data_IF_150394599676
#
_entry.id   IF_150394599676
#
_cell.length_a   1.000
_cell.length_b   1.000
_cell.length_c   1.000
_cell.angle_alpha   90.00
_cell.angle_beta   90.00
_cell.angle_gamma   90.00
#
_symmetry.space_group_name_H-M   'P 1'
#
loop_
_entity.id
_entity.type
_entity.pdbx_description
1 polymer ?
#
# COMPACT_ATOMS: atom_id res chain seq x y z
N UNK A 1 -25.97 1.13 -3.44
CA UNK A 1 -25.15 -0.41 -2.65
C UNK A 1 -24.37 -0.11 -2.02
N UNK A 2 -24.53 0.29 -0.58
CA UNK A 2 -23.11 0.80 -0.11
C UNK A 2 -21.63 -0.13 0.12
N UNK A 3 -20.87 0.10 -0.53
CA UNK A 3 -19.41 -0.86 -0.40
C UNK A 3 -19.01 -0.15 1.21
N UNK A 4 -19.17 -1.12 1.88
CA UNK A 4 -18.34 -1.68 3.46
C UNK A 4 -16.99 -1.42 2.97
N UNK A 5 -16.21 -0.26 2.85
CA UNK A 5 -14.91 0.08 3.18
C UNK A 5 -14.49 -0.07 4.26
N UNK A 6 -13.56 -1.36 4.64
CA UNK A 6 -13.10 -1.87 5.82
C UNK A 6 -11.68 -0.48 5.33
N UNK A 7 -11.69 -0.67 4.18
CA UNK A 7 -10.64 0.15 3.73
C UNK A 7 -10.72 2.27 4.11
N UNK A 8 -11.56 2.12 4.47
CA UNK A 8 -11.40 4.01 4.54
C UNK A 8 -11.84 4.53 5.79
N UNK A 9 -11.43 3.29 7.00
CA UNK A 9 -10.52 3.64 8.25
C UNK A 9 -9.01 3.58 8.41
N UNK A 10 -8.62 2.59 7.51
CA UNK A 10 -7.13 2.42 7.40
C UNK A 10 -6.57 3.54 6.47
N UNK A 11 -6.79 3.84 5.37
CA UNK A 11 -6.58 4.59 4.28
C UNK A 11 -6.02 6.14 5.25
N UNK A 12 -6.46 6.59 5.80
CA UNK A 12 -6.24 7.84 7.00
C UNK A 12 -5.46 7.30 7.69
N UNK A 13 -5.18 6.42 8.11
CA UNK A 13 -4.45 5.68 9.25
C UNK A 13 -2.91 5.20 8.81
N UNK A 14 -2.90 5.45 7.60
CA UNK A 14 -1.45 4.95 6.81
C UNK A 14 -0.78 6.22 6.45
N UNK A 15 -1.62 7.48 6.47
CA UNK A 15 -0.97 8.79 6.43
C UNK A 15 -0.66 9.20 7.65
N UNK A 16 -1.22 9.15 8.99
CA UNK A 16 -0.88 9.31 10.79
C UNK A 16 0.08 8.44 10.73
N UNK A 17 0.57 7.34 10.30
CA UNK A 17 1.58 6.83 10.78
C UNK A 17 2.68 7.21 10.31
N UNK A 18 2.80 7.54 8.85
CA UNK A 18 3.86 7.90 8.17
C UNK A 18 4.34 9.44 8.34
N UNK A 19 3.22 10.06 8.79
CA UNK A 19 3.68 11.81 8.92
C UNK A 19 4.33 11.74 10.57
N UNK A 20 4.20 10.55 11.48
CA UNK A 20 4.80 10.53 12.82
C UNK A 20 6.35 10.20 13.14
N UNK A 21 6.76 10.03 11.75
CA UNK A 21 8.02 9.49 11.81
C UNK A 21 8.82 10.48 11.08
N UNK A 22 8.48 11.55 10.27
CA UNK A 22 9.36 12.79 9.57
C UNK A 22 9.40 14.10 10.19
N UNK A 23 9.43 14.33 11.31
CA UNK A 23 9.38 15.94 11.90
C UNK A 23 10.54 15.55 12.94
N UNK A 24 11.83 15.24 12.60
CA UNK A 24 13.44 16.74 13.05
C UNK A 24 14.18 16.09 12.03
N UNK A 25 14.66 16.51 11.36
CA UNK A 25 15.75 16.96 10.68
C UNK A 25 17.52 16.99 11.65
N UNK A 26 17.83 16.29 12.27
CA UNK A 26 19.24 15.88 12.84
C UNK A 26 20.13 15.57 12.37
N UNK A 27 20.49 16.15 11.37
CA UNK A 27 22.56 16.40 10.55
C UNK A 27 23.14 15.09 11.15
N UNK A 28 23.47 15.17 12.39
CA UNK A 28 24.28 14.33 12.98
C UNK A 28 23.89 12.90 13.15
N UNK A 29 22.63 12.41 12.15
CA UNK A 29 22.30 10.96 11.96
C UNK A 29 22.65 10.51 10.45
N UNK A 30 23.09 11.59 9.33
CA UNK A 30 23.68 11.94 8.29
C UNK A 30 25.38 10.82 8.70
N UNK A 31 25.85 11.11 9.29
CA UNK A 31 27.56 10.72 9.91
C UNK A 31 27.48 9.36 10.31
N UNK A 32 26.64 8.55 11.16
CA UNK A 32 26.41 7.03 11.00
C UNK A 32 25.86 5.83 10.07
N UNK A 33 26.53 6.81 8.64
CA UNK A 33 26.11 6.36 7.64
C UNK A 33 27.99 4.94 7.31
N UNK A 34 27.92 4.35 7.67
CA UNK A 34 28.77 3.14 7.81
C UNK A 34 28.75 1.87 7.75
N UNK A 35 27.60 0.95 8.71
CA UNK A 35 27.25 -0.15 8.76
C UNK A 35 26.03 -0.67 8.05
N UNK A 36 26.04 -1.21 6.40
CA UNK A 36 25.13 -2.32 6.44
C UNK A 36 24.12 -2.42 6.02
N UNK A 37 23.36 -1.21 6.59
CA UNK A 37 21.76 -0.79 6.11
C UNK A 37 21.16 -0.85 4.81
N UNK A 38 22.04 -1.51 3.94
CA UNK A 38 21.75 -1.57 2.48
C UNK A 38 21.49 -2.90 1.95
N UNK A 39 21.96 -3.74 2.41
CA UNK A 39 21.53 -5.35 2.40
C UNK A 39 20.13 -5.87 2.70
N UNK A 40 19.41 -6.16 1.37
CA UNK A 40 17.85 -6.77 1.36
C UNK A 40 18.78 -8.22 1.50
N UNK A 41 17.36 -8.62 2.64
CA UNK A 41 17.20 -10.05 3.00
C UNK A 41 16.42 -10.89 2.35
N UNK A 42 16.60 -12.18 1.66
CA UNK A 42 15.53 -12.74 1.25
C UNK A 42 13.72 -12.56 1.51
N UNK A 43 13.87 -12.47 3.00
CA UNK A 43 12.70 -12.25 3.89
C UNK A 43 11.84 -10.66 3.58
N UNK A 44 12.89 -10.04 3.32
CA UNK A 44 12.60 -8.71 3.09
C UNK A 44 12.14 -8.40 1.46
N UNK A 45 13.09 -9.38 0.73
CA UNK A 45 12.36 -9.16 -1.25
C UNK A 45 10.59 -10.04 -1.22
N UNK A 46 10.82 -11.56 -0.32
CA UNK A 46 9.66 -11.86 0.02
C UNK A 46 8.52 -11.03 0.20
N UNK A 47 8.58 -10.72 1.04
CA UNK A 47 7.49 -9.56 2.10
C UNK A 47 7.23 -8.48 0.95
N UNK A 48 7.79 -7.68 -0.15
CA UNK A 48 7.99 -7.01 -0.99
C UNK A 48 7.84 -6.99 -1.94
N UNK A 49 7.86 -8.31 -2.77
CA UNK A 49 7.07 -9.23 -3.50
C UNK A 49 5.83 -9.60 -3.64
N UNK A 50 5.49 -10.15 -1.88
CA UNK A 50 3.96 -10.46 -2.00
C UNK A 50 2.93 -9.39 -1.60
N UNK A 51 3.80 -8.06 -1.40
CA UNK A 51 2.77 -6.72 -1.31
C UNK A 51 2.85 -6.22 -2.25
N UNK A 52 3.49 -6.14 -3.20
CA UNK A 52 3.09 -6.32 -5.00
C UNK A 52 2.25 -6.95 -5.76
N UNK A 53 1.93 -7.89 -5.18
CA UNK A 53 1.11 -8.73 -5.88
C UNK A 53 -0.37 -8.78 -5.13
N UNK A 54 -0.52 -8.53 -3.90
CA UNK A 54 -1.53 -7.71 -2.96
C UNK A 54 -2.12 -6.65 -3.71
N UNK A 55 -1.02 -5.65 -3.84
CA UNK A 55 -1.62 -4.57 -3.98
C UNK A 55 -2.38 -4.39 -5.51
N UNK A 56 -1.59 -5.25 -6.23
CA UNK A 56 -1.92 -5.54 -8.06
C UNK A 56 -3.55 -5.98 -7.76
N UNK A 57 -3.36 -7.10 -6.77
CA UNK A 57 -4.97 -7.79 -6.81
C UNK A 57 -5.83 -6.71 -6.10
N UNK A 58 -5.80 -6.14 -5.35
CA UNK A 58 -6.68 -4.94 -4.75
C UNK A 58 -7.01 -3.87 -6.36
N UNK A 59 -6.03 -3.36 -6.65
CA UNK A 59 -6.71 -2.75 -7.63
C UNK A 59 -6.96 -3.36 -8.92
N UNK A 60 -7.03 -4.80 -9.02
CA UNK A 60 -8.07 -5.72 -10.13
C UNK A 60 -9.64 -5.54 -9.37
N UNK A 61 -9.86 -5.78 -8.09
CA UNK A 61 -10.63 -5.82 -7.46
C UNK A 61 -11.48 -4.76 -7.88
N UNK A 62 -10.97 -3.04 -7.51
CA UNK A 62 -10.77 -2.05 -7.60
C UNK A 62 -11.91 -1.80 -8.81
N UNK A 63 -10.97 -2.13 -10.39
CA UNK A 63 -11.52 -1.99 -11.34
C UNK A 63 -12.73 -2.37 -11.29
N UNK A 64 -12.94 -3.73 -10.81
CA UNK A 64 -14.33 -4.32 -11.45
C UNK A 64 -15.00 -4.05 -10.58
N UNK A 65 -14.82 -3.55 -9.17
CA UNK A 65 -16.03 -2.60 -8.54
C UNK A 65 -16.07 -1.89 -9.11
N UNK A 66 -15.76 -0.63 -10.30
CA UNK A 66 -16.17 0.74 -10.97
C UNK A 66 -16.85 -0.30 -11.66
N UNK A 67 -16.30 -1.06 -12.49
CA UNK A 67 -17.37 -1.86 -13.44
C UNK A 67 -18.52 -1.99 -13.17
N UNK A 68 -18.89 -2.44 -11.94
CA UNK A 68 -20.65 -2.54 -11.55
C UNK A 68 -21.38 -1.76 -10.75
N UNK A 69 -20.36 -0.57 -11.04
CA UNK A 69 -21.10 0.92 -10.78
C UNK A 69 -20.90 0.95 -9.06
N UNK A 70 -20.29 0.08 -8.36
CA UNK A 70 -19.81 0.79 -6.99
C UNK A 70 -18.90 2.22 -6.92
N UNK A 71 -19.32 2.94 -5.82
CA UNK A 71 -18.91 3.88 -6.03
C UNK A 71 -17.34 3.33 -5.10
N UNK A 72 -16.14 4.57 -5.67
CA UNK A 72 -15.08 4.39 -4.47
C UNK A 72 -15.15 5.27 -3.33
N UNK A 73 -14.61 4.66 -1.83
CA UNK A 73 -14.58 5.64 -0.97
C UNK A 73 -13.07 6.41 -0.99
N UNK A 74 -12.34 6.09 -1.57
CA UNK A 74 -11.11 6.90 -1.44
C UNK A 74 -11.08 7.58 -1.93
N UNK A 75 -10.86 9.39 -1.28
CA UNK A 75 -11.35 10.27 -1.51
C UNK A 75 -9.67 10.91 -2.81
N UNK A 76 -8.80 10.06 -2.50
CA UNK A 76 -7.84 10.47 -3.88
C UNK A 76 -8.15 10.02 -4.79
N UNK A 77 -8.84 8.80 -5.00
CA UNK A 77 -9.79 8.61 -6.04
C UNK A 77 -10.55 8.89 -6.65
N UNK A 78 -11.81 9.73 -5.87
CA UNK A 78 -13.04 9.99 -5.75
C UNK A 78 -13.66 8.89 -6.56
N UNK A 79 -14.75 9.31 -6.36
CA UNK A 79 -16.06 7.77 -6.30
C UNK A 79 -16.46 7.18 -7.77
N UNK A 80 -15.81 7.60 -8.27
CA UNK A 80 -15.73 6.92 -9.60
C UNK A 80 -14.65 7.08 -10.56
N UNK A 81 -13.54 7.01 -10.07
CA UNK A 81 -11.89 7.08 -10.86
C UNK A 81 -11.73 6.04 -12.26
N UNK A 82 -11.37 6.33 -13.21
CA UNK A 82 -11.04 6.11 -14.55
C UNK A 82 -9.80 4.73 -14.64
N UNK A 83 -9.66 4.19 -14.72
CA UNK A 83 -9.08 2.51 -14.85
C UNK A 83 -7.51 3.12 -14.76
N UNK A 84 -7.37 4.32 -15.73
CA UNK A 84 -6.26 4.97 -15.90
C UNK A 84 -5.48 5.85 -14.90
N UNK A 85 -6.83 6.53 -13.93
CA UNK A 85 -6.35 6.96 -12.30
C UNK A 85 -5.94 5.63 -11.27
N UNK A 86 -6.82 4.69 -11.60
CA UNK A 86 -6.61 3.43 -10.38
C UNK A 86 -4.94 2.73 -10.70
N UNK A 87 -4.19 2.58 -12.19
CA UNK A 87 -3.41 2.71 -12.44
C UNK A 87 -2.37 3.58 -11.79
N UNK A 88 -2.29 4.69 -12.40
CA UNK A 88 -1.67 5.52 -11.88
C UNK A 88 -1.47 5.66 -10.03
N UNK A 89 -2.59 5.57 -9.49
CA UNK A 89 -2.49 5.84 -7.87
C UNK A 89 -1.79 4.51 -7.30
N UNK A 90 -1.87 2.89 -7.99
CA UNK A 90 -1.49 1.68 -7.70
C UNK A 90 0.00 1.73 -7.77
N UNK A 91 0.74 2.19 -9.33
CA UNK A 91 2.32 2.79 -8.99
C UNK A 91 2.79 3.57 -8.24
N UNK A 92 2.10 4.63 -7.79
CA UNK A 92 2.22 5.52 -6.89
C UNK A 92 2.27 5.04 -5.47
N UNK A 93 1.28 3.97 -4.89
CA UNK A 93 1.29 3.43 -4.13
C UNK A 93 2.20 2.71 -3.78
N UNK A 94 2.44 1.70 -4.70
CA UNK A 94 3.78 0.34 -4.66
C UNK A 94 5.04 1.10 -4.40
N UNK A 95 5.59 1.93 -5.26
CA UNK A 95 6.48 2.86 -5.44
C UNK A 95 7.25 3.72 -4.10
N UNK A 96 6.04 4.23 -3.74
CA UNK A 96 6.03 4.84 -2.03
C UNK A 96 6.23 3.89 -1.43
N UNK A 97 5.83 2.74 -1.22
CA UNK A 97 5.99 2.01 -0.09
C UNK A 97 7.17 1.21 0.01
N UNK A 98 7.53 0.69 -1.61
CA UNK A 98 9.12 -0.27 -1.81
C UNK A 98 10.27 1.44 -1.37
N UNK A 99 9.91 2.67 -2.04
CA UNK A 99 11.02 3.51 -1.51
C UNK A 99 11.28 3.93 0.26
N UNK A 100 10.17 3.86 0.74
CA UNK A 100 9.99 4.17 2.06
C UNK A 100 10.62 3.21 2.35
N UNK A 101 10.51 1.58 2.58
CA UNK A 101 10.98 0.24 2.72
C UNK A 101 12.93 0.19 2.47
N UNK A 102 13.07 0.39 1.19
CA UNK A 102 14.89 1.23 0.93
C UNK A 102 15.43 2.00 1.66
N UNK A 103 14.72 2.88 2.38
CA UNK A 103 15.78 4.18 3.22
C UNK A 103 15.09 3.52 4.57
N UNK A 104 13.83 2.78 4.81
CA UNK A 104 14.13 2.79 6.73
C UNK A 104 15.01 1.71 7.16
N UNK A 105 15.15 1.64 8.29
CA UNK A 105 16.32 1.24 9.29
C UNK A 105 15.95 -0.18 8.62
N UNK A 106 17.33 -1.02 8.75
CA UNK A 106 16.88 -2.76 8.94
C UNK A 106 15.93 -3.06 9.52
N UNK A 107 16.13 -2.78 11.24
CA UNK A 107 14.71 -3.85 11.98
C UNK A 107 13.64 -3.36 11.38
N UNK A 108 13.11 -1.84 10.84
CA UNK A 108 12.02 -1.77 10.90
C UNK A 108 11.35 -1.56 9.45
N UNK A 109 12.27 -2.15 8.95
CA UNK A 109 11.54 -2.50 7.05
C UNK A 109 11.16 -3.33 6.80
N UNK A 110 10.71 -5.15 7.64
CA UNK A 110 10.23 -5.81 7.84
C UNK A 110 8.32 -5.64 8.62
N UNK A 111 8.78 -4.99 9.61
CA UNK A 111 7.64 -4.33 9.63
C UNK A 111 6.54 -3.20 9.04
N UNK A 112 7.43 -2.09 7.94
CA UNK A 112 6.70 -1.75 7.25
C UNK A 112 5.59 -2.47 5.81
N UNK A 113 6.69 -3.47 5.81
CA UNK A 113 6.73 -4.20 4.81
C UNK A 113 4.84 -5.52 4.90
N UNK A 114 5.62 -5.62 6.39
CA UNK A 114 4.49 -6.60 6.83
C UNK A 114 3.10 -5.55 6.61
N UNK A 115 3.19 -4.46 7.58
CA UNK A 115 1.78 -3.67 7.66
C UNK A 115 1.07 -3.72 6.39
N UNK A 116 2.00 -3.06 5.54
CA UNK A 116 1.58 -2.46 3.93
C UNK A 116 0.96 -4.03 3.17
N UNK A 117 1.57 -4.77 3.48
CA UNK A 117 0.73 -6.74 3.35
C UNK A 117 -0.48 -6.38 3.80
N UNK A 118 -0.47 -6.12 5.19
CA UNK A 118 -1.88 -6.56 6.18
C UNK A 118 -2.80 -6.04 5.51
N UNK A 119 -2.60 -4.80 5.20
CA UNK A 119 -3.77 -3.69 4.54
C UNK A 119 -4.18 -4.29 3.54
N UNK A 120 -3.39 -4.66 2.57
CA UNK A 120 -3.32 -4.91 1.15
C UNK A 120 -4.82 -6.56 1.10
N UNK A 121 -3.97 -6.98 2.02
CA UNK A 121 -4.88 -8.16 2.13
C UNK A 121 -6.10 -8.49 2.97
N UNK A 122 -6.23 -7.27 3.70
CA UNK A 122 -8.02 -7.36 4.28
C UNK A 122 -8.22 -6.43 3.92
N UNK A 123 -8.15 -5.70 2.64
CA UNK A 123 -8.87 -4.95 1.20
C UNK A 123 -9.50 -6.11 0.49
N UNK A 124 -8.47 -6.77 0.07
CA UNK A 124 -8.67 -8.46 -0.67
C UNK A 124 -9.70 -8.99 -0.17
N UNK A 125 -9.71 -9.23 1.08
CA UNK A 125 -10.63 -10.43 1.98
C UNK A 125 -11.91 -9.47 1.92
N UNK A 126 -12.30 -8.17 1.90
CA UNK A 126 -13.53 -7.18 2.39
C UNK A 126 -14.02 -7.54 0.67
N UNK A 127 -13.48 -7.08 -0.16
CA UNK A 127 -13.58 -7.35 -1.48
C UNK A 127 -14.22 -8.31 -1.96
N UNK A 128 -13.50 -9.62 -2.05
CA UNK A 128 -14.12 -11.07 -1.78
C UNK A 128 -15.14 -11.55 -1.39
N UNK A 129 -15.42 -10.98 -0.11
CA UNK A 129 -16.71 -11.13 0.12
C UNK A 129 -17.71 -10.44 0.13
N UNK A 130 -17.54 -9.20 -0.60
CA UNK A 130 -18.31 -8.33 -1.66
C UNK A 130 -18.73 -9.20 -2.77
N UNK A 131 -18.42 -10.46 -3.07
CA UNK A 131 -18.45 -11.36 -4.76
C UNK A 131 -17.45 -10.14 -5.85
N UNK A 132 -16.28 -9.50 -5.51
CA UNK A 132 -15.44 -8.65 -6.35
C UNK A 132 -14.64 -9.58 -6.35
N UNK A 133 -14.61 -10.34 -7.52
CA UNK A 133 -13.48 -11.22 -8.19
C UNK A 133 -12.38 -10.32 -8.77
N UNK A 134 -10.44 -10.89 -8.44
CA UNK A 134 -9.45 -10.75 -8.83
C UNK A 134 -10.23 -11.45 -10.35
N UNK A 135 -10.22 -9.93 -11.29
CA UNK A 135 -10.38 -10.09 -13.21
C UNK A 135 -9.19 -9.58 -13.60
N UNK A 136 -8.21 -10.69 -13.99
CA UNK A 136 -7.13 -9.66 -15.17
C UNK A 136 -7.84 -9.70 -16.58
N UNK A 137 -7.63 -8.23 -17.20
CA UNK A 137 -8.10 -8.63 -18.50
C UNK A 137 -7.09 -9.67 -19.27
#
# INVERSE_FOLDING_TARGET
MEFVGVVARFHAAAWVAATVITATPGRAAAQHIAGDHRSWHASHIALAGAFAIALWMDAAQTREAVRRGYEERNPVLGPHPSVGRINSYTAAAGLGVLAAAAVAPRRARPWLLAAALAIETLAIAGNARAGLSVKFP
#
